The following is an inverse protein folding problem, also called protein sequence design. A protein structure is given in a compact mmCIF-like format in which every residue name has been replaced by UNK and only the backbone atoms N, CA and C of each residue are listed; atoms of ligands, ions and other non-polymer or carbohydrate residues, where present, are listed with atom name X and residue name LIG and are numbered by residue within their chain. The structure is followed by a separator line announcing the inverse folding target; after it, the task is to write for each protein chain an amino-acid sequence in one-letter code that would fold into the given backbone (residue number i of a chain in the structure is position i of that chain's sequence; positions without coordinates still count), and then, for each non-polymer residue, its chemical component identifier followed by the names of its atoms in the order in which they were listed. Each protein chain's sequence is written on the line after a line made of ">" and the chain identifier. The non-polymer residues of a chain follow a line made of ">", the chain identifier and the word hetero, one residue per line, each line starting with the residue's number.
data_IF_378741388214
#
_entry.id   IF_378741388214
#
_cell.length_a   1.000
_cell.length_b   1.000
_cell.length_c   1.000
_cell.angle_alpha   90.00
_cell.angle_beta   90.00
_cell.angle_gamma   90.00
#
_symmetry.space_group_name_H-M   'P 1'
#
loop_
_entity.id
_entity.type
_entity.pdbx_description
1 polymer ?
#
# COMPACT_ATOMS: atom_id res chain seq x y z
N UNK A 1 -16.29 4.08 12.73
CA UNK A 1 -17.18 2.72 12.35
C UNK A 1 -16.75 1.77 11.45
N UNK A 2 -16.43 0.36 11.77
CA UNK A 2 -16.04 -0.49 10.86
C UNK A 2 -16.97 -0.84 9.79
N UNK A 3 -16.54 -0.74 8.63
CA UNK A 3 -17.45 -1.35 7.52
C UNK A 3 -17.42 -2.90 7.55
N UNK A 4 -18.09 -3.27 8.30
CA UNK A 4 -18.35 -4.79 8.11
C UNK A 4 -18.54 -5.82 6.18
N UNK A 5 -19.40 -5.35 5.51
CA UNK A 5 -19.53 -6.12 4.50
C UNK A 5 -19.25 -5.23 2.87
N UNK A 6 -18.72 -6.09 1.83
CA UNK A 6 -18.71 -5.52 0.51
C UNK A 6 -19.30 -4.14 0.05
N UNK A 7 -20.84 -4.70 0.39
CA UNK A 7 -21.28 -3.42 0.31
C UNK A 7 -20.98 -1.92 0.57
N UNK A 8 -20.70 -2.11 1.83
CA UNK A 8 -20.70 -0.94 2.83
C UNK A 8 -19.18 -0.19 2.47
N UNK A 9 -18.07 -1.12 1.85
CA UNK A 9 -17.06 -0.89 1.52
C UNK A 9 -16.98 -0.17 -0.37
N UNK A 10 -18.31 -0.70 -0.70
CA UNK A 10 -17.98 0.16 -2.44
C UNK A 10 -19.11 1.37 -1.65
N UNK A 11 -19.78 1.56 -0.98
CA UNK A 11 -20.30 2.97 -0.33
C UNK A 11 -19.32 4.19 -0.03
N UNK A 12 -18.22 3.36 0.95
CA UNK A 12 -17.16 4.02 1.42
C UNK A 12 -16.28 4.28 0.21
N UNK A 13 -16.20 3.89 -1.17
CA UNK A 13 -15.39 3.79 -2.11
C UNK A 13 -15.73 5.31 -3.08
N UNK A 14 -17.20 5.02 -2.98
CA UNK A 14 -18.36 6.27 -4.00
C UNK A 14 -18.27 7.34 -3.39
N UNK A 15 -17.85 7.31 -1.97
CA UNK A 15 -17.86 8.71 -1.02
C UNK A 15 -16.43 9.25 -1.08
N UNK A 16 -15.49 8.37 -1.17
CA UNK A 16 -13.94 8.83 -1.03
C UNK A 16 -13.55 8.96 -2.32
N UNK A 17 -13.95 8.63 -3.53
CA UNK A 17 -13.76 8.93 -4.48
C UNK A 17 -14.31 9.77 -5.41
N UNK A 18 -15.70 10.58 -4.42
CA UNK A 18 -17.06 11.95 -4.65
C UNK A 18 -17.81 11.99 -5.78
N UNK A 19 -18.20 10.17 -6.36
CA UNK A 19 -18.99 9.97 -7.11
C UNK A 19 -19.78 9.48 -6.80
N UNK A 20 -20.77 10.10 -7.41
CA UNK A 20 -22.49 9.50 -7.19
C UNK A 20 -22.72 8.05 -8.44
N UNK A 21 -23.47 7.11 -7.52
CA UNK A 21 -23.69 5.92 -7.84
C UNK A 21 -23.60 5.99 -9.95
N UNK A 22 -24.49 6.38 -10.27
CA UNK A 22 -24.70 7.12 -11.62
C UNK A 22 -23.62 7.31 -12.43
N UNK A 23 -22.50 8.03 -11.82
CA UNK A 23 -21.10 7.84 -12.67
C UNK A 23 -20.37 6.90 -12.17
N UNK A 24 -20.26 6.11 -11.28
CA UNK A 24 -19.64 4.68 -11.13
C UNK A 24 -19.92 3.91 -11.95
N UNK A 25 -21.47 3.72 -12.57
CA UNK A 25 -22.17 2.69 -13.16
C UNK A 25 -21.74 2.85 -14.38
N UNK A 26 -21.46 4.45 -15.18
CA UNK A 26 -20.71 4.40 -15.94
C UNK A 26 -19.49 4.50 -16.11
N UNK A 27 -18.73 4.38 -15.50
CA UNK A 27 -17.45 4.24 -15.21
C UNK A 27 -16.71 2.35 -15.46
N UNK A 28 -17.52 1.71 -14.55
CA UNK A 28 -17.63 0.25 -14.87
C UNK A 28 -18.50 -0.01 -16.19
N UNK A 29 -19.17 0.44 -17.10
CA UNK A 29 -19.92 0.16 -17.67
C UNK A 29 -21.14 -1.03 -17.63
N UNK A 30 -21.83 -0.26 -16.31
CA UNK A 30 -22.43 -1.11 -15.71
C UNK A 30 -24.13 -0.50 -15.64
N UNK A 31 -25.12 -1.09 -15.85
CA UNK A 31 -26.36 -0.32 -14.87
C UNK A 31 -26.73 0.37 -13.59
N UNK A 32 -27.35 1.44 -13.52
CA UNK A 32 -27.45 2.48 -12.20
C UNK A 32 -28.04 1.42 -11.24
N UNK A 33 -29.15 0.65 -12.15
CA UNK A 33 -29.66 0.00 -11.33
C UNK A 33 -29.29 -1.71 -10.47
N UNK A 34 -27.97 -1.69 -11.21
CA UNK A 34 -26.88 -2.54 -10.55
C UNK A 34 -26.09 -2.37 -9.77
N UNK A 35 -25.38 -0.84 -9.97
CA UNK A 35 -24.67 -0.25 -9.08
C UNK A 35 -25.39 -0.33 -7.63
N UNK A 36 -26.55 0.09 -7.61
CA UNK A 36 -27.70 0.77 -6.99
C UNK A 36 -28.08 -0.38 -5.70
N UNK A 37 -28.37 -1.53 -6.62
CA UNK A 37 -28.29 -2.90 -5.75
C UNK A 37 -27.32 -3.74 -5.02
N UNK A 38 -26.04 -2.96 -5.26
CA UNK A 38 -24.96 -3.19 -4.72
C UNK A 38 -24.53 -2.21 -3.62
N UNK A 39 -25.26 -0.98 -3.40
CA UNK A 39 -25.40 -0.23 -2.34
C UNK A 39 -26.17 -0.59 -1.20
N UNK A 40 -27.25 -0.56 -1.80
CA UNK A 40 -28.54 -1.18 -1.11
C UNK A 40 -28.72 -2.24 -0.29
N UNK A 41 -27.09 -3.05 -0.56
CA UNK A 41 -27.33 -4.55 0.42
C UNK A 41 -28.62 -5.95 -0.55
N UNK A 42 -28.42 -5.48 -1.75
CA UNK A 42 -29.56 -6.60 -1.98
C UNK A 42 -28.92 -7.71 -2.48
N UNK A 43 -27.84 -7.50 -3.32
CA UNK A 43 -26.65 -8.15 -3.76
C UNK A 43 -25.17 -7.96 -3.92
N UNK A 44 -25.01 -9.12 -3.97
CA UNK A 44 -22.94 -8.89 -4.06
C UNK A 44 -22.47 -9.14 -5.42
N UNK A 45 -21.54 -8.30 -5.60
CA UNK A 45 -21.20 -7.61 -6.95
C UNK A 45 -19.81 -9.34 -7.41
N UNK A 46 -20.60 -9.61 -8.05
CA UNK A 46 -19.66 -10.47 -9.14
C UNK A 46 -18.09 -10.92 -9.31
N UNK A 47 -17.26 -11.58 -9.53
CA UNK A 47 -15.71 -11.56 -9.57
C UNK A 47 -15.69 -10.60 -10.90
N UNK A 48 -16.70 -10.47 -12.07
CA UNK A 48 -16.56 -9.46 -12.65
C UNK A 48 -16.53 -8.38 -12.56
N UNK A 49 -17.56 -7.59 -11.96
CA UNK A 49 -17.96 -6.43 -11.42
C UNK A 49 -16.63 -6.03 -10.69
N UNK A 50 -16.01 -7.21 -9.81
CA UNK A 50 -14.78 -6.88 -9.41
C UNK A 50 -13.44 -6.65 -9.70
N UNK A 51 -13.18 -7.44 -11.27
CA UNK A 51 -12.58 -6.98 -11.97
C UNK A 51 -12.47 -5.66 -12.89
N UNK A 52 -13.63 -5.32 -13.55
CA UNK A 52 -13.86 -4.09 -13.87
C UNK A 52 -13.43 -3.06 -13.04
N UNK A 53 -14.04 -3.20 -11.18
CA UNK A 53 -13.58 -2.41 -10.35
C UNK A 53 -12.02 -1.72 -10.36
N UNK A 54 -11.35 -3.14 -10.31
CA UNK A 54 -10.22 -3.37 -10.23
C UNK A 54 -9.65 -2.40 -11.72
N UNK A 55 -9.72 -2.96 -12.41
CA UNK A 55 -9.50 -2.20 -14.07
C UNK A 55 -9.54 -0.74 -14.27
N UNK A 56 -11.12 -0.18 -14.10
CA UNK A 56 -10.66 1.46 -13.96
C UNK A 56 -10.62 2.13 -12.96
N UNK A 57 -10.29 1.92 -11.80
CA UNK A 57 -9.88 2.72 -10.51
C UNK A 57 -8.53 1.42 -9.96
N UNK A 58 -7.11 1.75 -10.43
CA UNK A 58 -6.20 1.71 -10.20
C UNK A 58 -5.52 1.52 -8.95
N UNK A 59 -6.25 2.57 -8.19
CA UNK A 59 -5.92 3.20 -6.95
C UNK A 59 -6.53 2.51 -5.76
N UNK A 60 -7.85 1.42 -6.25
CA UNK A 60 -8.29 0.65 -5.25
C UNK A 60 -8.06 -0.59 -4.79
N UNK A 61 -7.61 -0.75 -3.28
CA UNK A 61 -6.87 -2.27 -3.08
C UNK A 61 -8.41 -2.97 -3.37
N UNK A 62 -8.58 -3.94 -4.37
CA UNK A 62 -8.70 -5.16 -4.34
C UNK A 62 -8.99 -6.02 -3.12
N UNK A 63 -7.95 -6.58 -2.21
CA UNK A 63 -7.83 -6.99 -1.29
C UNK A 63 -8.71 -6.67 0.17
N UNK A 64 -8.72 -5.32 0.31
CA UNK A 64 -9.28 -4.30 0.94
C UNK A 64 -11.25 -4.35 0.78
N UNK A 65 -11.07 -4.19 -0.66
CA UNK A 65 -12.71 -4.70 -0.75
C UNK A 65 -13.20 -5.65 -0.31
N UNK A 66 -12.88 -6.73 -1.04
CA UNK A 66 -13.20 -7.95 -0.61
C UNK A 66 -13.24 -8.50 1.03
N UNK A 67 -11.93 -8.27 1.69
CA UNK A 67 -11.83 -8.57 2.75
C UNK A 67 -11.83 -8.00 3.96
N UNK A 68 -12.14 -6.48 3.56
CA UNK A 68 -12.09 -5.58 4.52
C UNK A 68 -10.69 -5.25 5.58
N UNK A 69 -9.96 -5.98 5.37
CA UNK A 69 -8.51 -5.93 5.65
C UNK A 69 -7.53 -4.83 4.81
N UNK A 70 -6.96 -4.23 5.53
CA UNK A 70 -5.29 -3.44 5.01
C UNK A 70 -6.00 -2.00 4.73
N UNK A 71 -5.32 -0.97 3.90
CA UNK A 71 -5.82 0.66 3.79
C UNK A 71 -6.59 0.15 2.28
N UNK A 72 -7.61 1.25 2.14
CA UNK A 72 -8.19 1.11 0.85
C UNK A 72 -7.98 1.51 -0.38
N UNK A 73 -6.76 2.33 -0.26
CA UNK A 73 -6.36 2.49 -1.12
C UNK A 73 -4.64 1.81 -1.65
N UNK A 74 -4.42 2.17 -2.65
CA UNK A 74 -2.99 1.29 -2.68
C UNK A 74 -2.09 2.72 -3.15
N UNK A 75 -0.71 2.94 -2.11
CA UNK A 75 0.01 4.18 -2.50
C UNK A 75 1.08 3.35 -3.66
N UNK A 76 0.40 4.78 -4.44
CA UNK A 76 1.80 4.46 -6.08
C UNK A 76 3.07 3.62 -5.93
N UNK A 77 3.69 3.32 -4.49
CA UNK A 77 4.85 2.46 -4.44
C UNK A 77 4.80 0.86 -4.93
N UNK A 78 3.42 0.62 -4.35
CA UNK A 78 3.48 -0.76 -4.00
C UNK A 78 2.24 -1.00 -5.90
N UNK A 79 2.45 -0.91 -7.03
CA UNK A 79 2.12 -0.86 -8.22
C UNK A 79 2.66 -2.40 -8.99
N UNK A 80 3.05 -3.43 -8.25
CA UNK A 80 3.75 -4.77 -9.23
C UNK A 80 3.09 -5.52 -9.16
N UNK A 81 2.11 -5.93 -9.63
CA UNK A 81 0.98 -7.05 -10.24
C UNK A 81 1.70 -8.33 -10.27
N UNK A 82 1.07 -9.00 -9.30
CA UNK A 82 0.73 -10.59 -9.19
C UNK A 82 -0.87 -10.81 -10.18
N UNK A 83 -0.37 -10.61 -11.50
CA UNK A 83 -1.60 -11.51 -12.65
C UNK A 83 -1.32 -13.28 -12.06
N UNK A 84 -1.81 -14.24 -11.79
CA UNK A 84 -1.61 -15.20 -12.34
C UNK A 84 -2.36 -15.77 -12.71
N UNK A 85 -2.24 -15.97 -13.99
CA UNK A 85 -2.50 -16.28 -15.40
C UNK A 85 -2.98 -17.55 -15.11
N UNK A 86 -4.49 -17.93 -14.71
CA UNK A 86 -4.39 -19.52 -14.68
C UNK A 86 -5.81 -19.78 -15.92
N UNK A 87 -5.32 -19.82 -17.01
CA UNK A 87 -6.65 -20.07 -18.40
C UNK A 87 -5.90 -20.96 -18.53
N UNK A 88 -6.53 -22.51 -18.68
CA UNK A 88 -6.43 -23.85 -18.95
C UNK A 88 -7.87 -24.62 -18.66
N UNK A 89 -8.46 -24.56 -19.54
CA UNK A 89 -9.83 -25.34 -19.68
C UNK A 89 -9.91 -26.85 -20.14
N UNK A 90 -10.34 -27.37 -19.04
CA UNK A 90 -10.76 -29.03 -19.20
C UNK A 90 -10.08 -29.96 -19.88
N UNK A 91 -9.60 -30.52 -18.96
CA UNK A 91 -9.94 -32.43 -19.49
C UNK A 91 -9.37 -33.49 -18.75
N UNK A 92 -10.08 -34.49 -18.12
CA UNK A 92 -10.30 -35.88 -17.81
C UNK A 92 -8.92 -36.48 -17.05
N UNK A 93 -9.23 -36.54 -15.69
CA UNK A 93 -8.31 -37.59 -15.20
C UNK A 93 -8.21 -38.63 -15.27
N UNK A 94 -7.74 -39.39 -16.39
CA UNK A 94 -7.48 -41.10 -16.15
C UNK A 94 -6.48 -41.72 -15.80
N UNK A 95 -6.56 -42.15 -14.96
CA UNK A 95 -5.29 -42.82 -14.28
C UNK A 95 -3.99 -43.27 -15.40
N UNK A 96 -3.17 -43.22 -14.83
CA UNK A 96 -1.81 -43.87 -15.94
C UNK A 96 -0.21 -43.45 -15.55
N UNK A 97 0.32 -44.06 -14.52
CA UNK A 97 1.43 -44.15 -14.35
C UNK A 97 2.71 -43.48 -14.45
N UNK A 98 3.38 -43.01 -13.39
CA UNK A 98 4.56 -42.79 -13.45
C UNK A 98 5.86 -42.34 -14.68
N UNK A 99 6.22 -40.53 -14.21
CA UNK A 99 7.13 -39.98 -15.24
C UNK A 99 7.66 -39.40 -14.10
N UNK A 100 8.78 -39.39 -13.71
CA UNK A 100 9.92 -38.76 -13.10
C UNK A 100 10.00 -37.26 -13.93
N UNK A 101 9.27 -36.09 -14.38
CA UNK A 101 10.09 -34.91 -14.82
C UNK A 101 10.71 -34.03 -13.81
N UNK A 102 12.11 -33.69 -13.84
CA UNK A 102 12.42 -32.96 -13.07
C UNK A 102 11.96 -31.24 -14.05
N UNK A 103 11.39 -30.65 -13.06
CA UNK A 103 11.28 -29.27 -14.07
C UNK A 103 12.23 -28.60 -13.03
N UNK A 104 13.57 -28.14 -14.35
CA UNK A 104 14.39 -27.13 -13.87
C UNK A 104 13.89 -25.88 -14.50
N UNK A 105 12.99 -25.23 -13.06
CA UNK A 105 12.58 -23.87 -13.18
C UNK A 105 13.79 -22.92 -13.05
N UNK A 106 14.32 -22.65 -14.26
CA UNK A 106 15.02 -21.09 -14.86
C UNK A 106 14.75 -20.01 -13.82
N UNK A 107 13.60 -19.89 -13.00
CA UNK A 107 13.11 -18.70 -12.17
C UNK A 107 13.40 -18.49 -11.15
N UNK A 108 14.28 -18.34 -10.54
CA UNK A 108 14.79 -18.13 -9.60
C UNK A 108 16.04 -17.19 -9.18
N UNK A 109 16.75 -16.53 -10.51
CA UNK A 109 17.45 -16.03 -10.80
C UNK A 109 17.45 -14.09 -10.26
N UNK A 110 15.81 -14.13 -10.57
CA UNK A 110 15.77 -12.50 -10.77
C UNK A 110 15.21 -12.31 -9.44
N UNK A 111 14.06 -13.47 -8.58
CA UNK A 111 13.99 -12.72 -7.62
C UNK A 111 15.23 -12.38 -6.22
N UNK A 112 16.50 -12.75 -6.43
CA UNK A 112 17.68 -13.07 -5.59
C UNK A 112 17.98 -11.64 -5.88
N UNK A 113 18.54 -11.31 -7.10
CA UNK A 113 18.99 -10.03 -7.39
C UNK A 113 18.06 -8.96 -6.86
N UNK A 114 16.53 -9.07 -6.79
CA UNK A 114 15.89 -7.73 -6.83
C UNK A 114 15.53 -7.99 -4.64
N UNK A 115 15.74 -8.94 -4.53
CA UNK A 115 16.28 -8.81 -2.88
C UNK A 115 17.66 -8.29 -2.41
N UNK A 116 18.49 -8.54 -3.19
CA UNK A 116 19.98 -7.82 -2.80
C UNK A 116 19.89 -6.56 -2.98
N UNK A 117 19.47 -5.72 -3.91
CA UNK A 117 19.38 -4.55 -4.38
C UNK A 117 18.47 -3.60 -3.29
N UNK A 118 17.47 -3.97 -2.68
CA UNK A 118 16.48 -3.70 -1.97
C UNK A 118 16.83 -3.83 -0.29
N UNK A 119 17.86 -4.85 -0.51
CA UNK A 119 18.21 -4.47 0.95
C UNK A 119 20.12 -3.91 1.04
N UNK A 120 20.29 -3.31 -0.11
CA UNK A 120 21.00 -2.49 -0.47
C UNK A 120 20.71 -1.11 -0.24
N UNK A 121 19.79 -1.05 -0.40
CA UNK A 121 19.16 0.34 -0.40
C UNK A 121 18.32 0.87 0.87
N UNK A 122 17.95 -0.53 1.75
CA UNK A 122 17.88 -0.28 2.91
C UNK A 122 19.03 -0.18 3.87
N UNK A 123 20.10 -0.61 3.71
CA UNK A 123 21.17 -0.25 4.11
C UNK A 123 21.84 1.11 4.16
N UNK A 124 21.80 1.46 3.01
CA UNK A 124 22.15 2.83 2.64
C UNK A 124 21.24 4.06 3.22
N UNK A 125 19.74 3.65 3.11
CA UNK A 125 18.98 4.72 3.82
C UNK A 125 19.51 4.18 5.40
N UNK A 126 19.53 3.44 6.27
CA UNK A 126 20.02 3.29 7.83
C UNK A 126 20.94 3.89 7.89
N UNK A 127 22.02 4.31 6.83
CA UNK A 127 23.05 4.59 7.08
C UNK A 127 23.14 6.65 7.23
N UNK A 128 21.83 6.67 6.14
CA UNK A 128 21.84 7.85 6.17
C UNK A 128 21.28 8.79 7.11
N UNK A 129 20.12 7.69 7.58
CA UNK A 129 19.62 8.65 9.13
C UNK A 129 20.38 8.10 10.17
N UNK A 130 21.08 7.23 10.29
CA UNK A 130 22.33 7.18 11.52
C UNK A 130 22.98 8.50 11.55
N UNK A 131 23.61 8.92 10.21
CA UNK A 131 24.67 10.17 10.33
C UNK A 131 24.29 11.20 10.08
N UNK A 132 22.57 11.21 9.90
CA UNK A 132 21.72 12.88 10.24
C UNK A 132 21.01 12.70 11.41
N UNK A 133 21.17 11.63 12.55
CA UNK A 133 20.87 11.63 13.88
C UNK A 133 21.90 11.77 14.62
N UNK A 134 23.31 11.72 14.40
CA UNK A 134 24.48 12.08 14.66
C UNK A 134 25.08 13.55 14.36
N UNK A 135 24.06 13.82 13.18
CA UNK A 135 24.64 15.41 13.29
C UNK A 135 23.48 16.08 14.28
N UNK A 136 22.84 15.96 14.20
CA UNK A 136 21.56 16.72 15.30
C UNK A 136 21.96 16.56 16.69
N UNK A 137 22.66 15.12 17.26
CA UNK A 137 23.03 15.51 18.20
C UNK A 137 24.21 15.99 19.14
N UNK A 138 24.92 16.45 17.34
CA UNK A 138 26.17 17.57 17.58
C UNK A 138 25.76 19.08 17.35
N UNK A 139 24.81 18.80 16.76
CA UNK A 139 23.85 20.40 17.09
C UNK A 139 23.28 20.62 18.43
N UNK A 140 22.43 19.74 18.94
CA UNK A 140 22.45 19.95 20.24
C UNK A 140 23.50 20.04 21.23
N UNK A 141 24.18 19.24 21.10
CA UNK A 141 25.42 19.19 22.14
C UNK A 141 25.89 20.50 22.11
N UNK A 142 26.11 21.37 20.63
CA UNK A 142 26.69 22.81 20.52
C UNK A 142 25.59 23.58 21.14
N UNK A 143 24.01 23.84 20.87
CA UNK A 143 22.92 24.76 21.15
C UNK A 143 23.12 24.69 22.44
N UNK A 144 23.09 23.57 23.05
CA UNK A 144 23.69 23.40 25.13
C UNK A 144 24.87 24.64 25.54
N UNK A 145 25.78 23.63 25.07
CA UNK A 145 27.09 24.96 24.98
C UNK A 145 27.02 26.32 24.99
N UNK A 146 26.11 26.68 23.58
CA UNK A 146 25.43 28.03 23.56
C UNK A 146 25.01 28.44 24.32
N UNK A 147 23.76 28.02 24.66
CA UNK A 147 23.11 28.71 26.05
C UNK A 147 23.43 28.58 27.30
N UNK A 148 24.67 27.91 27.67
CA UNK A 148 25.43 28.22 28.85
C UNK A 148 26.12 29.47 28.83
N UNK A 149 26.80 29.36 27.68
CA UNK A 149 27.25 30.53 27.68
C UNK A 149 26.93 31.79 27.76
N UNK A 150 25.72 32.10 27.02
CA UNK A 150 24.23 33.44 26.90
C UNK A 150 24.35 33.88 28.35
N UNK A 151 23.74 32.23 29.19
CA UNK A 151 23.21 32.57 30.77
C UNK A 151 24.70 33.01 31.60
N UNK A 152 26.31 32.73 31.20
CA UNK A 152 27.35 33.53 32.11
C UNK A 152 27.10 34.69 31.38
N UNK A 153 27.13 35.21 30.13
CA UNK A 153 26.98 36.49 30.06
C UNK A 153 26.24 37.51 30.73
N UNK A 154 25.07 36.77 30.45
CA UNK A 154 23.66 37.40 30.90
C UNK A 154 23.79 37.93 32.78
N UNK A 155 24.67 36.81 32.98
CA UNK A 155 24.89 37.13 34.32
C UNK A 155 26.05 38.15 34.88
N UNK A 156 26.70 38.17 34.16
CA UNK A 156 28.24 39.14 34.09
C UNK A 156 27.93 40.44 33.83
N UNK A 157 26.58 40.65 32.98
CA UNK A 157 25.91 41.99 31.92
C UNK A 157 24.88 42.78 33.44
N UNK A 158 24.29 41.91 33.80
CA UNK A 158 22.97 41.93 35.07
C UNK A 158 24.00 42.33 36.83
N UNK A 159 25.27 42.70 36.94
CA UNK A 159 25.76 42.95 38.06
C UNK A 159 25.79 44.29 38.30
N UNK A 160 25.33 44.63 39.40
CA UNK A 160 24.97 45.75 39.80
C UNK A 160 25.69 46.61 40.27
N UNK A 161 26.37 47.66 39.05
CA UNK A 161 27.53 48.14 39.49
C UNK A 161 27.42 49.52 41.18
N UNK A 162 28.42 48.44 41.89
CA UNK A 162 28.56 49.25 43.34
C UNK A 162 29.50 50.57 42.86
#
# INVERSE_FOLDING_TARGET
>A
MSETTINQRLNFLLKELGMKAGSFARALELSETTVRNYIDRTAKPSSEVLEKISNTFRQVNLVWLITGREEPFISDDEGSVTQTNISGDRNNVASGKNGKAIQKNDGLSDCEKERDILKAQLDKTQQQVEHLQAQLATKDALIASKEETIDLLKAAFNRPNT
#
